data_IF_309561162939
#
_entry.id   IF_309561162939
#
_cell.length_a   1.000
_cell.length_b   1.000
_cell.length_c   1.000
_cell.angle_alpha   90.00
_cell.angle_beta   90.00
_cell.angle_gamma   90.00
#
_symmetry.space_group_name_H-M   'P 1'
#
loop_
_entity.id
_entity.type
_entity.pdbx_description
1 polymer ?
#
# COMPACT_ATOMS: atom_id res chain seq x y z
N UNK A 1 8.79 16.54 -7.09
CA UNK A 1 7.91 15.56 -8.13
C UNK A 1 8.56 15.25 -9.17
N UNK A 2 9.04 14.16 -10.05
CA UNK A 2 9.73 13.66 -10.99
C UNK A 2 8.82 12.93 -12.24
N UNK A 3 8.67 13.38 -13.38
CA UNK A 3 8.12 12.91 -14.26
C UNK A 3 8.90 12.23 -15.15
N UNK A 4 8.30 10.69 -14.84
CA UNK A 4 8.83 9.77 -15.36
C UNK A 4 8.07 9.29 -16.61
N UNK A 5 8.35 9.35 -17.77
CA UNK A 5 7.43 9.08 -18.85
C UNK A 5 5.96 9.32 -18.53
N UNK A 6 5.03 9.07 -18.62
CA UNK A 6 3.64 9.07 -18.31
C UNK A 6 3.50 9.14 -16.74
N UNK A 7 4.07 8.52 -15.71
CA UNK A 7 4.07 8.71 -14.35
C UNK A 7 4.87 9.85 -13.47
N UNK A 8 4.14 10.41 -12.14
CA UNK A 8 4.81 11.15 -11.46
C UNK A 8 5.48 10.15 -10.58
N UNK A 9 6.53 10.68 -9.82
CA UNK A 9 7.62 9.71 -8.75
C UNK A 9 7.48 10.77 -7.96
N UNK A 10 7.12 10.71 -6.72
CA UNK A 10 7.65 11.74 -5.28
C UNK A 10 8.73 10.96 -4.41
N UNK A 11 9.85 11.39 -4.12
CA UNK A 11 9.70 11.04 -2.68
C UNK A 11 8.50 11.44 -1.30
N UNK A 12 8.81 9.83 -0.36
CA UNK A 12 7.72 10.19 0.73
C UNK A 12 8.70 11.12 1.26
N UNK A 13 8.29 11.99 2.17
CA UNK A 13 8.70 13.84 2.17
C UNK A 13 8.03 13.58 4.43
N UNK A 14 8.92 13.23 4.93
CA UNK A 14 8.73 12.97 6.28
C UNK A 14 8.90 14.16 7.12
N UNK A 15 7.36 14.83 8.08
CA UNK A 15 7.34 15.99 9.15
C UNK A 15 8.16 16.27 10.10
N UNK A 16 8.61 14.79 10.63
CA UNK A 16 9.67 14.39 11.33
C UNK A 16 10.63 13.51 11.60
N UNK A 17 11.61 13.89 10.92
CA UNK A 17 12.87 12.81 9.99
C UNK A 17 13.75 12.05 11.31
N UNK A 18 13.45 12.56 12.82
CA UNK A 18 13.72 11.93 13.96
C UNK A 18 12.86 10.44 14.33
N UNK A 19 11.59 10.70 14.02
CA UNK A 19 10.54 9.91 14.09
C UNK A 19 11.26 8.79 12.91
N UNK A 20 11.16 8.01 13.57
CA UNK A 20 11.99 6.62 12.40
C UNK A 20 10.81 5.76 12.47
N UNK A 21 10.03 5.11 11.18
CA UNK A 21 9.92 4.44 10.88
C UNK A 21 10.16 2.79 11.32
N UNK A 22 9.80 2.13 11.94
CA UNK A 22 10.27 0.59 11.44
C UNK A 22 9.62 -0.89 11.24
N UNK A 23 9.87 -2.09 11.33
CA UNK A 23 9.04 -3.07 10.96
C UNK A 23 8.29 -3.44 11.89
N UNK A 24 8.13 -2.36 13.11
CA UNK A 24 6.43 -3.21 14.00
C UNK A 24 4.84 -2.70 13.19
N UNK A 25 5.20 -2.72 12.39
CA UNK A 25 4.02 -2.26 11.32
C UNK A 25 3.63 -4.30 10.85
N UNK A 26 4.68 -4.59 10.52
CA UNK A 26 4.30 -6.06 10.06
C UNK A 26 3.23 -7.09 10.57
N UNK A 27 3.50 -6.96 11.85
CA UNK A 27 2.39 -7.85 12.89
C UNK A 27 1.18 -7.39 12.26
N UNK A 28 0.53 -6.17 12.32
CA UNK A 28 -0.69 -5.90 11.58
C UNK A 28 -1.16 -6.04 10.61
N UNK A 29 -0.03 -5.55 9.57
CA UNK A 29 0.01 -5.71 8.18
C UNK A 29 -0.47 -7.37 7.78
N UNK A 30 0.57 -8.53 8.44
CA UNK A 30 0.17 -9.55 8.16
C UNK A 30 -1.04 -10.56 8.62
N UNK A 31 -1.65 -9.87 9.97
CA UNK A 31 -2.74 -10.24 10.21
C UNK A 31 -3.55 -10.21 9.64
N UNK A 32 -3.80 -9.08 8.88
CA UNK A 32 -5.23 -8.06 8.14
C UNK A 32 -5.11 -9.02 6.88
N UNK A 33 -4.06 -9.28 6.52
CA UNK A 33 -3.55 -10.19 5.00
C UNK A 33 -3.98 -11.72 5.21
N UNK A 34 -3.83 -11.96 6.67
CA UNK A 34 -4.58 -13.13 6.47
C UNK A 34 -5.75 -13.25 6.87
N UNK A 35 -6.81 -12.69 7.45
CA UNK A 35 -7.90 -12.26 8.04
C UNK A 35 -8.31 -12.21 6.43
N UNK A 36 -8.31 -11.85 5.57
CA UNK A 36 -8.37 -10.95 4.24
C UNK A 36 -8.49 -12.51 3.21
N UNK A 37 -7.43 -13.27 3.52
CA UNK A 37 -6.78 -14.50 2.53
C UNK A 37 -7.93 -15.61 2.95
N UNK A 38 -8.43 -15.71 4.66
CA UNK A 38 -9.65 -16.84 5.27
C UNK A 38 -10.95 -16.04 4.44
N UNK A 39 -11.14 -15.13 4.04
CA UNK A 39 -12.19 -14.77 3.64
C UNK A 39 -12.72 -14.90 1.85
N UNK A 40 -11.60 -14.77 1.90
CA UNK A 40 -11.42 -15.58 0.06
C UNK A 40 -11.04 -17.25 0.32
N UNK A 41 -10.89 -17.85 1.05
CA UNK A 41 -11.25 -19.19 1.08
C UNK A 41 -12.37 -19.85 0.34
N UNK A 42 -13.60 -19.06 0.37
CA UNK A 42 -14.91 -19.50 0.10
C UNK A 42 -15.11 -18.82 -1.25
N UNK A 43 -14.40 -18.19 -1.61
CA UNK A 43 -14.60 -17.54 -2.75
C UNK A 43 -13.73 -17.29 -3.83
N UNK A 44 -13.38 -18.24 -4.63
CA UNK A 44 -11.72 -18.38 -5.75
C UNK A 44 -11.86 -17.41 -7.00
N UNK A 45 -13.12 -17.09 -6.78
CA UNK A 45 -13.14 -15.82 -8.41
C UNK A 45 -12.85 -14.46 -7.08
N UNK A 46 -13.00 -14.25 -6.71
CA UNK A 46 -12.44 -12.97 -5.62
C UNK A 46 -11.06 -13.07 -5.27
N UNK A 47 -10.21 -14.41 -5.27
CA UNK A 47 -8.87 -14.52 -4.90
C UNK A 47 -8.51 -14.17 -6.09
N UNK A 48 -8.50 -14.88 -7.01
CA UNK A 48 -8.19 -14.67 -8.70
C UNK A 48 -8.12 -12.81 -8.94
N UNK A 49 -9.67 -12.05 -8.52
CA UNK A 49 -9.55 -10.80 -9.05
C UNK A 49 -8.63 -9.83 -7.98
N UNK A 50 -7.80 -10.98 -6.70
CA UNK A 50 -7.67 -9.88 -5.79
C UNK A 50 -5.81 -10.16 -6.27
N UNK A 51 -5.51 -11.48 -6.99
CA UNK A 51 -4.02 -11.92 -7.25
C UNK A 51 -4.30 -11.20 -8.42
N UNK A 52 -4.49 -10.81 -9.34
CA UNK A 52 -4.64 -9.94 -10.83
C UNK A 52 -4.19 -8.85 -10.63
N UNK A 53 -5.35 -7.72 -9.43
CA UNK A 53 -4.56 -6.06 -9.10
C UNK A 53 -3.64 -6.35 -8.72
N UNK A 54 -2.90 -7.29 -7.79
CA UNK A 54 -1.58 -7.06 -7.19
C UNK A 54 -0.53 -7.45 -8.05
N UNK A 55 -0.80 -8.49 -9.20
CA UNK A 55 -0.18 -8.71 -9.87
C UNK A 55 0.21 -7.63 -11.22
N UNK A 56 -1.18 -6.77 -11.11
CA UNK A 56 -1.51 -5.46 -12.49
C UNK A 56 0.07 -4.34 -11.54
N UNK A 57 0.26 -4.08 -10.61
CA UNK A 57 0.97 -2.98 -10.13
C UNK A 57 2.85 -3.48 -9.89
N UNK A 58 2.59 -4.69 -10.35
CA UNK A 58 4.17 -5.67 -10.65
C UNK A 58 4.54 -5.37 -11.92
N UNK A 59 3.34 -5.84 -12.66
CA UNK A 59 3.48 -5.45 -14.14
C UNK A 59 3.40 -3.83 -14.70
N UNK A 60 2.77 -2.75 -14.02
CA UNK A 60 3.00 -1.53 -14.79
C UNK A 60 4.31 -0.98 -14.48
N UNK A 61 4.96 -1.48 -13.31
CA UNK A 61 6.33 -1.38 -12.48
C UNK A 61 5.88 0.03 -11.33
N UNK A 62 4.80 -0.32 -10.97
CA UNK A 62 4.73 0.49 -9.49
C UNK A 62 4.56 0.19 -8.43
N UNK A 63 4.88 -1.33 -8.01
CA UNK A 63 5.59 -2.00 -7.17
C UNK A 63 6.72 -2.99 -7.67
N UNK A 64 7.83 -3.18 -7.19
CA UNK A 64 9.09 -3.88 -7.41
C UNK A 64 8.93 -4.67 -6.02
N UNK A 65 9.84 -6.22 -6.36
CA UNK A 65 10.24 -7.24 -5.00
C UNK A 65 11.46 -6.91 -4.18
N UNK A 66 11.41 -6.19 -2.97
CA UNK A 66 12.20 -5.65 -2.06
C UNK A 66 13.17 -6.94 -2.30
N UNK A 67 14.84 -6.79 -2.20
CA UNK A 67 15.77 -7.22 -2.12
C UNK A 67 15.60 -7.83 -0.38
N UNK A 68 15.94 -9.31 -0.23
CA UNK A 68 16.01 -9.59 1.21
C UNK A 68 17.59 -9.03 2.07
N UNK A 69 18.22 -8.75 1.35
CA UNK A 69 19.65 -8.19 1.73
C UNK A 69 19.67 -6.49 1.82
N UNK A 70 18.42 -5.96 1.61
CA UNK A 70 19.02 -4.39 1.32
C UNK A 70 17.96 -3.58 2.29
N UNK A 71 17.49 -4.04 3.09
CA UNK A 71 16.67 -3.71 4.46
C UNK A 71 16.76 -3.72 5.46
N UNK A 72 17.45 -2.09 5.81
CA UNK A 72 17.50 -1.38 7.06
C UNK A 72 16.31 -1.36 8.16
N UNK A 73 16.83 -2.62 9.16
CA UNK A 73 15.17 -2.93 10.08
C UNK A 73 14.10 -1.25 10.43
N UNK A 74 15.30 0.24 10.56
CA UNK A 74 14.83 1.25 10.83
C UNK A 74 14.26 2.01 9.84
N UNK A 75 13.89 1.22 8.86
CA UNK A 75 13.21 2.52 7.54
C UNK A 75 12.23 1.49 6.69
N UNK A 76 11.74 0.59 6.99
CA UNK A 76 10.48 -0.25 6.64
C UNK A 76 9.16 -0.11 7.21
N UNK A 77 8.01 -0.17 6.13
CA UNK A 77 6.93 0.09 6.58
C UNK A 77 5.92 -0.45 5.91
N UNK A 78 4.77 -1.60 6.44
CA UNK A 78 4.35 -2.64 5.96
C UNK A 78 2.85 -2.06 5.86
N UNK A 79 2.36 -1.73 5.06
CA UNK A 79 1.28 -1.55 4.92
C UNK A 79 0.13 -2.37 4.76
N UNK A 80 -0.55 -2.54 5.50
CA UNK A 80 -2.21 -3.01 5.47
C UNK A 80 -3.13 -2.92 4.05
N UNK A 81 -2.97 -4.03 3.42
CA UNK A 81 -3.85 -3.95 1.94
C UNK A 81 -5.36 -4.11 2.28
N UNK A 82 -6.04 -3.68 1.90
CA UNK A 82 -7.91 -4.61 2.03
C UNK A 82 -8.45 -5.02 0.55
N UNK A 83 -9.21 -5.57 0.08
CA UNK A 83 -9.81 -5.74 -1.09
C UNK A 83 -11.52 -5.41 -1.14
N UNK A 84 -11.53 -4.00 -1.99
CA UNK A 84 -12.90 -3.32 -1.87
C UNK A 84 -13.61 -3.78 -3.08
N UNK A 85 -14.80 -4.17 -2.83
CA UNK A 85 -15.22 -4.63 -4.24
C UNK A 85 -16.18 -3.30 -4.50
N UNK A 86 -16.52 -2.62 -5.81
CA UNK A 86 -17.47 -1.68 -5.98
C UNK A 86 -18.50 -2.65 -6.82
N UNK A 87 -19.93 -2.64 -6.37
CA UNK A 87 -21.04 -2.98 -6.33
C UNK A 87 -21.78 -1.83 -7.33
N UNK A 88 -21.97 -2.57 -8.73
CA UNK A 88 -23.06 -1.50 -9.78
C UNK A 88 -21.97 -1.13 -11.03
N UNK A 89 -20.74 -1.55 -10.92
CA UNK A 89 -19.97 -1.29 -12.55
C UNK A 89 -20.32 -2.38 -13.31
N UNK A 90 -20.52 -2.66 -14.55
CA UNK A 90 -20.71 -3.53 -15.47
C UNK A 90 -20.04 -4.93 -15.34
N UNK A 91 -18.85 -4.69 -14.64
CA UNK A 91 -18.05 -5.51 -14.47
C UNK A 91 -17.61 -5.11 -12.69
N UNK A 92 -18.17 -6.01 -11.63
CA UNK A 92 -17.40 -5.77 -10.28
C UNK A 92 -16.00 -5.87 -10.31
N UNK A 93 -15.38 -4.67 -10.78
CA UNK A 93 -13.90 -4.63 -10.45
C UNK A 93 -13.58 -4.19 -9.41
N UNK A 94 -12.58 -5.42 -8.50
CA UNK A 94 -12.18 -5.34 -7.49
C UNK A 94 -11.12 -4.34 -7.59
N UNK A 95 -10.96 -3.69 -6.05
CA UNK A 95 -9.87 -2.67 -5.85
C UNK A 95 -8.79 -3.11 -4.67
N UNK A 96 -7.58 -2.85 -4.85
CA UNK A 96 -6.50 -3.17 -3.35
C UNK A 96 -6.54 -1.84 -3.05
N UNK A 97 -6.97 -1.38 -1.57
CA UNK A 97 -6.45 -0.37 -0.94
C UNK A 97 -5.48 -0.40 0.11
N UNK A 98 -4.49 0.63 -0.06
CA UNK A 98 -3.41 0.73 1.07
C UNK A 98 -3.91 1.24 1.99
N UNK A 99 -3.61 1.14 3.86
CA UNK A 99 -4.27 1.56 4.33
C UNK A 99 -2.91 1.94 5.28
N UNK A 100 -2.62 3.43 4.56
CA UNK A 100 -1.54 4.48 5.38
C UNK A 100 -1.48 4.86 7.01
N UNK A 101 -3.29 4.85 7.29
CA UNK A 101 -3.69 4.86 8.75
C UNK A 101 -3.25 3.73 9.96
N UNK A 102 -3.70 2.48 9.45
CA UNK A 102 -3.68 1.84 10.56
C UNK A 102 -2.52 2.16 11.76
N UNK A 103 -3.28 2.03 12.52
CA UNK A 103 -2.59 2.55 13.93
C UNK A 103 -1.24 1.22 13.53
N UNK A 104 -0.20 1.04 14.37
CA UNK A 104 0.67 0.40 15.40
C UNK A 104 0.86 0.61 16.74
N UNK A 105 1.37 -0.01 17.61
CA UNK A 105 1.36 -0.18 18.70
C UNK A 105 2.98 0.77 18.73
N UNK A 106 2.63 1.41 19.91
CA UNK A 106 3.63 2.32 20.19
C UNK A 106 4.08 3.18 19.30
N UNK A 107 3.75 3.27 17.88
CA UNK A 107 4.24 3.75 16.51
C UNK A 107 3.41 5.21 15.86
N UNK A 108 3.52 6.09 15.52
CA UNK A 108 2.44 6.41 14.21
C UNK A 108 2.13 6.45 12.93
N UNK A 109 0.86 6.44 12.66
CA UNK A 109 0.46 5.89 11.38
C UNK A 109 1.77 6.49 10.45
N UNK A 110 1.56 5.68 9.33
CA UNK A 110 2.31 6.72 8.01
C UNK A 110 1.69 7.81 7.48
N UNK A 111 0.37 8.25 7.76
CA UNK A 111 -0.03 9.28 7.33
C UNK A 111 -0.03 10.17 8.46
N UNK A 112 0.82 10.15 9.32
CA UNK A 112 0.69 11.33 10.63
C UNK A 112 2.44 11.47 10.08
N UNK A 113 2.95 10.69 10.02
CA UNK A 113 4.86 11.52 9.91
C UNK A 113 4.82 11.75 8.56
N UNK A 114 3.73 11.55 7.17
CA UNK A 114 4.31 12.42 6.04
C UNK A 114 3.24 13.48 6.11
N UNK A 115 4.01 14.68 5.16
CA UNK A 115 3.64 15.85 4.81
C UNK A 115 2.65 15.56 3.60
N UNK A 116 1.66 16.51 3.81
CA UNK A 116 0.55 16.79 3.09
C UNK A 116 1.77 16.26 1.53
N UNK A 117 1.43 16.03 0.28
CA UNK A 117 1.93 16.22 -1.13
C UNK A 117 0.87 17.04 -1.76
N UNK A 118 1.46 18.74 -1.91
CA UNK A 118 0.96 19.81 -2.30
C UNK A 118 -0.06 19.31 -3.46
N UNK A 119 -1.15 19.81 -3.47
CA UNK A 119 -2.10 19.83 -4.48
C UNK A 119 -1.27 19.30 -6.54
N UNK A 120 -1.42 18.54 -6.71
CA UNK A 120 -1.16 18.61 -8.30
C UNK A 120 -2.26 19.50 -8.64
N UNK A 121 -1.75 20.76 -9.17
CA UNK A 121 -3.04 21.71 -10.08
C UNK A 121 -3.40 20.64 -11.56
N UNK A 122 -4.67 20.31 -11.77
CA UNK A 122 -4.98 19.55 -12.51
C UNK A 122 -5.28 20.09 -14.09
N UNK A 123 -4.85 21.42 -14.24
CA UNK A 123 -4.77 22.39 -15.46
C UNK A 123 -3.80 21.88 -16.33
N UNK A 124 -3.62 20.86 -16.74
CA UNK A 124 -2.48 20.50 -18.17
C UNK A 124 -3.39 19.59 -18.89
#
# INVERSE_FOLDING_TARGET
TVKNGDRYEMPLIFKFPEVGINDSSRVTAVTLLQAQLRRFQHNPKLLKQHDNAIREYFREGISERVPTSSIPPDSVYYLPHHAVVRKGAVTAKLRVVLDASSPTPNMPSLNSVLEKVPQLDTDL
#
